data_IF_241309378980
#
_entry.id   IF_241309378980
#
_cell.length_a   1.000
_cell.length_b   1.000
_cell.length_c   1.000
_cell.angle_alpha   90.00
_cell.angle_beta   90.00
_cell.angle_gamma   90.00
#
_symmetry.space_group_name_H-M   'P 1'
#
loop_
_entity.id
_entity.type
_entity.pdbx_description
1 polymer ?
#
# COMPACT_ATOMS: atom_id res chain seq x y z
N UNK A 1 -2.09 -25.13 -10.36
CA UNK A 1 -2.47 -23.61 -10.60
C UNK A 1 -0.66 -23.31 -10.06
N UNK A 2 -0.58 -22.14 -11.50
CA UNK A 2 0.51 -21.42 -11.14
C UNK A 2 0.26 -19.95 -10.60
N UNK A 3 1.08 -19.65 -9.66
CA UNK A 3 0.68 -18.25 -8.75
C UNK A 3 1.65 -17.39 -9.48
N UNK A 4 0.95 -16.10 -9.67
CA UNK A 4 1.20 -14.80 -10.37
C UNK A 4 1.47 -13.90 -9.15
N UNK A 5 2.69 -13.10 -8.75
CA UNK A 5 3.12 -12.47 -7.70
C UNK A 5 3.57 -11.50 -8.65
N UNK A 6 2.62 -10.46 -8.60
CA UNK A 6 2.47 -9.07 -9.42
C UNK A 6 3.03 -8.12 -8.07
N UNK A 7 3.91 -7.52 -9.24
CA UNK A 7 4.62 -6.69 -8.47
C UNK A 7 5.17 -5.09 -9.63
N UNK A 8 4.72 -4.21 -8.50
CA UNK A 8 5.36 -2.84 -9.31
C UNK A 8 6.39 -2.37 -8.69
N UNK A 9 7.73 -1.89 -9.84
CA UNK A 9 8.76 -1.75 -8.69
C UNK A 9 9.43 -2.70 -7.96
N UNK A 10 9.80 -2.47 -6.73
CA UNK A 10 9.95 -3.34 -5.42
C UNK A 10 8.46 -3.66 -4.71
N UNK A 11 7.91 -2.94 -4.99
CA UNK A 11 6.31 -3.17 -4.13
C UNK A 11 5.53 -4.64 -4.58
N UNK A 12 5.32 -5.29 -3.92
CA UNK A 12 4.24 -6.23 -3.94
C UNK A 12 2.86 -5.70 -4.05
N UNK A 13 2.12 -6.29 -4.72
CA UNK A 13 0.77 -5.77 -4.85
C UNK A 13 -0.17 -6.86 -4.49
N UNK A 14 -0.45 -7.86 -5.16
CA UNK A 14 -1.22 -9.27 -5.06
C UNK A 14 -1.05 -10.32 -5.62
N UNK A 15 -1.55 -11.44 -5.04
CA UNK A 15 -1.01 -12.75 -5.66
C UNK A 15 -2.59 -13.27 -6.98
N UNK A 16 -2.02 -13.61 -7.89
CA UNK A 16 -3.23 -14.39 -8.27
C UNK A 16 -2.34 -15.90 -9.49
N UNK A 17 -3.97 -16.63 -9.12
CA UNK A 17 -4.10 -18.20 -9.41
C UNK A 17 -4.48 -18.43 -10.90
N UNK A 18 -3.81 -18.86 -11.58
CA UNK A 18 -4.43 -19.68 -13.13
C UNK A 18 -3.66 -20.84 -13.07
N UNK A 19 -4.86 -21.27 -14.11
CA UNK A 19 -4.01 -22.69 -15.08
C UNK A 19 -3.17 -22.47 -16.21
N UNK A 20 -2.39 -23.21 -16.44
CA UNK A 20 -1.05 -23.24 -17.46
C UNK A 20 -1.65 -23.07 -19.20
N UNK A 21 -2.82 -23.61 -19.34
CA UNK A 21 -3.45 -23.94 -20.60
C UNK A 21 -4.32 -22.37 -20.71
N UNK A 22 -4.18 -21.25 -19.87
CA UNK A 22 -4.85 -20.33 -20.28
C UNK A 22 -3.77 -19.11 -21.63
N UNK A 23 -4.66 -18.59 -21.95
CA UNK A 23 -4.00 -17.53 -23.19
C UNK A 23 -3.53 -16.37 -22.46
N UNK A 24 -2.04 -15.91 -22.65
CA UNK A 24 -1.27 -15.02 -22.20
C UNK A 24 -2.23 -13.28 -22.65
N UNK A 25 -3.72 -13.10 -23.62
CA UNK A 25 -4.30 -12.36 -23.62
C UNK A 25 -5.43 -12.16 -21.94
N UNK A 26 -5.78 -13.12 -22.22
CA UNK A 26 -6.42 -13.35 -21.40
C UNK A 26 -5.87 -13.37 -19.90
N UNK A 27 -4.96 -13.89 -19.31
CA UNK A 27 -4.15 -13.50 -18.36
C UNK A 27 -4.23 -11.73 -18.08
N UNK A 28 -3.48 -11.60 -18.98
CA UNK A 28 -3.06 -9.89 -18.67
C UNK A 28 -3.99 -9.10 -18.77
N UNK A 29 -5.29 -9.70 -19.40
CA UNK A 29 -6.46 -8.57 -18.97
C UNK A 29 -7.33 -9.06 -17.94
N UNK A 30 -7.44 -10.31 -16.96
CA UNK A 30 -7.44 -10.58 -15.85
C UNK A 30 -6.68 -9.96 -14.93
N UNK A 31 -5.63 -9.66 -15.17
CA UNK A 31 -4.06 -9.03 -14.22
C UNK A 31 -4.53 -7.46 -14.21
N UNK A 32 -5.13 -6.86 -15.52
CA UNK A 32 -5.27 -5.73 -15.50
C UNK A 32 -6.93 -4.92 -14.28
N UNK A 33 -7.46 -6.13 -15.18
CA UNK A 33 -9.33 -5.70 -14.38
C UNK A 33 -8.93 -6.10 -12.52
N UNK A 34 -8.41 -6.74 -12.05
CA UNK A 34 -7.96 -7.05 -10.66
C UNK A 34 -7.19 -5.52 -10.62
N UNK A 35 -6.13 -5.96 -10.77
CA UNK A 35 -5.26 -4.19 -10.39
C UNK A 35 -6.42 -3.11 -10.00
N UNK A 36 -6.92 -3.11 -11.20
CA UNK A 36 -8.26 -1.65 -11.43
C UNK A 36 -9.26 -1.34 -10.79
N UNK A 37 -9.66 -2.54 -10.56
CA UNK A 37 -10.79 -3.15 -9.37
C UNK A 37 -10.32 -2.61 -8.06
N UNK A 38 -8.59 -3.11 -7.27
CA UNK A 38 -8.28 -2.95 -6.25
C UNK A 38 -7.72 -1.22 -6.51
N UNK A 39 -7.73 -0.66 -7.24
CA UNK A 39 -7.46 0.76 -7.28
C UNK A 39 -8.85 1.35 -6.92
N UNK A 40 -9.68 1.20 -7.47
CA UNK A 40 -11.07 1.55 -7.57
C UNK A 40 -11.81 1.61 -5.85
N UNK A 41 -11.51 -0.28 -5.49
CA UNK A 41 -12.06 -0.20 -4.29
C UNK A 41 -11.20 0.70 -2.94
N UNK A 42 -10.08 0.65 -3.58
CA UNK A 42 -8.95 1.54 -2.18
C UNK A 42 -9.76 2.97 -2.13
N UNK A 43 -9.41 3.91 -3.61
CA UNK A 43 -9.67 5.34 -3.53
C UNK A 43 -11.70 5.33 -3.24
N UNK A 44 -12.72 4.35 -3.30
CA UNK A 44 -13.80 4.51 -2.96
C UNK A 44 -13.42 4.61 -1.36
N UNK A 45 -12.93 3.28 -0.56
CA UNK A 45 -12.96 3.12 0.76
C UNK A 45 -12.10 4.29 1.52
N UNK A 46 -11.57 5.14 0.62
CA UNK A 46 -10.73 6.20 1.11
C UNK A 46 -11.92 7.48 1.84
N UNK A 47 -12.51 8.15 0.22
CA UNK A 47 -13.59 8.70 0.09
C UNK A 47 -15.05 8.21 0.98
N UNK A 48 -15.20 7.27 1.20
CA UNK A 48 -16.62 7.20 2.14
C UNK A 48 -16.05 7.53 3.61
N UNK A 49 -14.94 7.29 4.02
CA UNK A 49 -14.81 8.13 5.56
C UNK A 49 -14.82 9.48 5.31
N UNK A 50 -14.36 10.44 4.25
CA UNK A 50 -15.30 11.88 4.24
C UNK A 50 -16.09 12.11 3.79
N UNK A 51 -16.78 10.90 3.17
CA UNK A 51 -18.47 11.12 2.76
C UNK A 51 -19.76 11.45 3.88
N UNK A 52 -18.71 10.13 5.12
CA UNK A 52 -19.79 9.81 6.06
C UNK A 52 -19.83 11.41 7.13
N UNK A 53 -18.21 11.83 7.26
CA UNK A 53 -18.32 12.91 8.03
C UNK A 53 -18.63 14.26 7.46
N UNK A 54 -18.31 14.74 6.24
CA UNK A 54 -18.82 15.74 5.51
C UNK A 54 -19.77 15.76 4.67
N UNK A 55 -20.39 15.08 4.31
CA UNK A 55 -21.32 14.84 3.35
C UNK A 55 -21.16 14.72 2.27
N UNK A 56 -22.51 15.09 1.11
CA UNK A 56 -22.22 15.08 -0.21
C UNK A 56 -21.52 16.13 -1.36
N UNK A 57 -20.70 15.87 -1.85
CA UNK A 57 -19.99 16.55 -3.09
C UNK A 57 -21.02 17.69 -2.95
N UNK A 58 -20.08 19.40 -2.95
CA UNK A 58 -20.47 20.78 -3.31
C UNK A 58 -20.18 20.73 -5.22
N UNK A 59 -21.61 20.99 -5.52
CA UNK A 59 -21.35 21.47 -7.22
C UNK A 59 -19.87 22.00 -7.45
N UNK A 60 -19.51 21.93 -8.62
CA UNK A 60 -18.01 22.49 -8.75
C UNK A 60 -18.16 23.80 -9.20
N UNK A 61 -19.26 24.56 -9.26
CA UNK A 61 -19.22 26.05 -8.95
C UNK A 61 -19.29 26.85 -7.77
N UNK A 62 -19.62 26.05 -6.51
CA UNK A 62 -19.63 26.41 -5.12
C UNK A 62 -18.07 26.15 -4.17
N UNK A 63 -17.56 24.70 -4.79
CA UNK A 63 -16.56 24.49 -3.89
C UNK A 63 -15.64 25.89 -3.69
N UNK A 64 -14.92 25.82 -2.67
CA UNK A 64 -14.15 26.93 -1.43
C UNK A 64 -14.78 28.44 -1.86
N UNK A 65 -16.15 28.50 -2.01
CA UNK A 65 -16.48 29.28 -2.00
C UNK A 65 -17.45 30.13 -1.04
N UNK A 66 -17.29 28.81 0.16
CA UNK A 66 -17.91 29.01 1.84
C UNK A 66 -17.96 30.37 2.43
N UNK A 67 -16.78 31.49 2.06
CA UNK A 67 -16.37 32.46 2.93
C UNK A 67 -17.05 33.83 2.06
N UNK A 68 -17.35 33.72 0.47
CA UNK A 68 -17.55 34.36 -0.14
C UNK A 68 -18.78 34.64 -0.91
N UNK A 69 -19.33 33.59 -0.07
CA UNK A 69 -20.98 33.47 -1.03
C UNK A 69 -22.14 34.34 -0.05
N UNK A 70 -22.37 35.54 -0.27
CA UNK A 70 -23.80 35.77 0.44
C UNK A 70 -24.75 34.81 0.98
N UNK A 71 -25.64 35.02 1.90
CA UNK A 71 -26.27 34.21 2.67
C UNK A 71 -25.71 32.68 2.85
N UNK A 72 -24.48 32.63 3.22
CA UNK A 72 -23.81 31.29 3.73
C UNK A 72 -23.63 30.94 5.12
N UNK A 73 -24.02 32.48 5.88
CA UNK A 73 -24.51 32.46 7.31
C UNK A 73 -25.93 31.59 7.95
N UNK A 74 -26.52 32.31 6.57
CA UNK A 74 -28.21 31.95 7.09
C UNK A 74 -28.92 30.66 6.67
N UNK A 75 -27.78 29.90 6.21
CA UNK A 75 -27.95 28.36 5.75
C UNK A 75 -28.21 27.42 6.66
N UNK A 76 -29.36 26.89 7.06
CA UNK A 76 -29.89 26.14 8.87
C UNK A 76 -29.25 24.93 7.86
N UNK A 77 -28.26 24.93 9.07
CA UNK A 77 -26.89 23.25 8.84
C UNK A 77 -27.86 22.37 9.74
N UNK A 78 -27.54 21.21 9.26
CA UNK A 78 -28.20 19.87 9.88
C UNK A 78 -27.74 19.56 11.26
N UNK A 79 -28.14 18.55 12.05
CA UNK A 79 -27.85 18.19 12.86
C UNK A 79 -26.37 17.14 13.32
N UNK A 80 -25.85 16.96 12.27
CA UNK A 80 -24.69 15.66 12.31
C UNK A 80 -23.19 16.79 11.07
N UNK A 81 -23.66 18.60 11.36
CA UNK A 81 -22.91 19.50 10.16
C UNK A 81 -21.43 19.20 10.90
N UNK A 82 -20.25 18.81 9.91
CA UNK A 82 -19.24 19.30 10.42
C UNK A 82 -18.37 19.83 9.06
N UNK A 83 -17.44 21.03 9.31
CA UNK A 83 -16.96 21.43 7.93
C UNK A 83 -16.03 21.02 7.39
N UNK A 84 -16.38 21.05 6.33
CA UNK A 84 -14.85 20.23 4.94
C UNK A 84 -13.64 20.94 5.39
N UNK A 85 -12.27 20.58 5.56
CA UNK A 85 -11.23 21.26 5.49
C UNK A 85 -10.83 21.73 4.40
N UNK A 86 -11.24 21.20 3.59
CA UNK A 86 -10.81 20.83 2.04
C UNK A 86 -12.17 21.65 1.26
N UNK A 87 -13.41 22.51 1.40
CA UNK A 87 -14.14 22.67 0.91
C UNK A 87 -15.07 22.52 -0.05
N UNK A 88 -14.96 20.98 -0.49
CA UNK A 88 -15.38 20.04 -1.83
C UNK A 88 -16.60 19.87 -1.42
N UNK A 89 -16.77 19.25 -0.17
CA UNK A 89 -18.23 18.71 0.34
C UNK A 89 -18.92 19.61 1.30
N UNK A 90 -20.60 19.19 1.54
CA UNK A 90 -21.11 19.99 1.62
C UNK A 90 -21.46 20.24 3.68
N UNK A 91 -20.72 19.53 3.70
CA UNK A 91 -20.46 19.43 5.44
C UNK A 91 -21.68 18.82 6.11
N UNK A 92 -22.33 18.24 5.70
CA UNK A 92 -23.48 17.52 5.96
C UNK A 92 -23.64 16.21 6.20
N UNK A 93 -22.83 15.62 7.69
CA UNK A 93 -22.46 14.38 7.12
C UNK A 93 -23.51 13.63 7.99
N UNK A 94 -23.47 12.23 7.69
CA UNK A 94 -24.58 11.27 8.46
C UNK A 94 -24.54 11.01 10.18
N UNK A 95 -25.87 10.18 10.40
CA UNK A 95 -25.37 9.96 11.70
C UNK A 95 -24.52 9.28 12.23
N UNK A 96 -23.85 9.51 13.75
CA UNK A 96 -22.99 8.78 13.98
C UNK A 96 -23.28 7.30 13.60
N UNK A 97 -24.48 6.49 13.69
CA UNK A 97 -24.56 4.91 13.46
C UNK A 97 -24.22 4.77 12.23
N UNK A 98 -24.66 5.52 11.29
CA UNK A 98 -24.10 5.16 9.66
C UNK A 98 -22.70 5.33 9.61
N UNK A 99 -22.31 6.82 9.85
CA UNK A 99 -20.84 6.76 10.18
C UNK A 99 -19.77 5.68 10.15
N UNK A 100 -20.56 4.84 11.68
CA UNK A 100 -19.66 3.84 11.75
C UNK A 100 -19.78 2.51 11.21
N UNK A 101 -20.90 2.24 10.14
CA UNK A 101 -21.43 1.48 9.32
C UNK A 101 -20.51 1.82 7.91
N UNK A 102 -20.21 2.95 7.82
CA UNK A 102 -19.51 3.45 6.22
C UNK A 102 -17.74 3.28 7.01
N UNK A 103 -17.71 3.40 7.66
CA UNK A 103 -15.85 3.15 8.23
C UNK A 103 -15.90 1.52 8.34
N UNK A 104 -16.75 0.62 8.85
CA UNK A 104 -16.42 -0.66 9.26
C UNK A 104 -16.31 -0.83 7.57
N UNK A 105 -17.17 -0.50 6.48
CA UNK A 105 -17.22 -1.16 5.61
C UNK A 105 -15.75 -0.48 4.65
N UNK A 106 -15.81 0.82 4.93
CA UNK A 106 -13.81 1.16 4.12
C UNK A 106 -12.93 0.31 4.45
N UNK A 107 -12.92 0.11 6.34
CA UNK A 107 -12.00 -0.61 6.83
C UNK A 107 -11.77 -2.56 6.34
N UNK A 108 -13.09 -2.84 5.75
CA UNK A 108 -13.21 -4.53 5.40
C UNK A 108 -12.44 -4.28 3.99
N UNK A 109 -13.07 -3.12 3.05
CA UNK A 109 -12.38 -2.76 1.70
C UNK A 109 -10.87 -2.61 2.11
N UNK A 110 -10.38 -1.93 2.35
CA UNK A 110 -8.85 -1.73 2.44
C UNK A 110 -8.28 -3.12 3.15
N UNK A 111 -9.09 -3.85 4.03
CA UNK A 111 -7.75 -5.10 4.39
C UNK A 111 -7.74 -6.11 3.16
N UNK A 112 -9.05 -6.09 2.52
CA UNK A 112 -9.21 -7.04 1.19
C UNK A 112 -8.54 -6.35 0.06
N UNK A 113 -8.05 -5.35 0.30
CA UNK A 113 -7.08 -5.19 -0.71
C UNK A 113 -5.51 -4.79 -0.32
N UNK A 114 -5.11 -4.96 0.95
CA UNK A 114 -3.49 -4.31 1.59
C UNK A 114 -2.75 -5.97 1.21
N UNK A 115 -2.03 -5.18 0.24
CA UNK A 115 -0.95 -5.88 -0.64
C UNK A 115 -0.09 -6.97 0.55
N UNK A 116 0.15 -6.20 1.47
CA UNK A 116 1.35 -6.42 2.69
C UNK A 116 0.99 -7.98 3.22
N UNK A 117 -0.42 -7.91 3.87
CA UNK A 117 -0.90 -9.00 4.70
C UNK A 117 -1.56 -9.86 3.84
N UNK A 118 -2.36 -9.57 2.73
CA UNK A 118 -2.32 -10.65 1.43
C UNK A 118 -1.10 -11.65 1.02
N UNK A 119 0.14 -10.73 0.68
CA UNK A 119 1.14 -11.72 0.38
C UNK A 119 1.79 -12.69 1.17
N UNK A 120 1.87 -11.82 3.13
CA UNK A 120 2.75 -12.77 3.46
C UNK A 120 1.70 -13.83 3.97
N UNK A 121 0.31 -13.54 4.13
CA UNK A 121 -0.87 -15.35 4.47
C UNK A 121 -0.84 -15.79 2.86
N UNK A 122 -0.30 -15.60 1.84
CA UNK A 122 -0.08 -15.80 0.41
C UNK A 122 -1.25 -16.48 -0.06
N UNK A 123 -2.52 -15.38 -0.05
CA UNK A 123 -3.73 -15.73 -0.08
C UNK A 123 -3.97 -14.88 -1.62
N UNK A 124 -4.18 -15.78 -2.88
CA UNK A 124 -5.00 -15.17 -3.95
C UNK A 124 -5.98 -14.44 -4.27
N UNK A 125 -5.68 -13.38 -4.61
CA UNK A 125 -7.15 -12.33 -5.30
C UNK A 125 -7.89 -13.36 -6.40
N UNK A 126 -9.26 -13.35 -5.82
CA UNK A 126 -10.70 -13.24 -6.94
C UNK A 126 -11.10 -12.12 -7.51
N UNK A 127 -12.10 -12.30 -8.70
CA UNK A 127 -12.44 -11.12 -8.97
C UNK A 127 -13.54 -11.07 -7.93
N UNK A 128 -14.55 -12.12 -7.67
CA UNK A 128 -15.80 -12.33 -7.38
C UNK A 128 -15.30 -11.32 -5.77
N UNK A 129 -14.29 -11.57 -4.81
CA UNK A 129 -14.23 -11.24 -3.44
C UNK A 129 -14.68 -9.70 -3.79
N UNK A 130 -13.31 -8.89 -4.77
CA UNK A 130 -13.44 -7.71 -4.87
C UNK A 130 -15.18 -6.89 -5.30
N UNK A 131 -15.56 -8.18 -6.00
CA UNK A 131 -17.31 -6.93 -6.30
C UNK A 131 -17.94 -7.37 -5.55
N UNK A 132 -18.14 -8.32 -4.34
CA UNK A 132 -18.89 -8.30 -3.30
C UNK A 132 -18.37 -7.40 -2.67
N UNK A 133 -16.62 -6.58 -2.13
CA UNK A 133 -16.65 -5.42 -1.53
C UNK A 133 -17.59 -4.26 -1.98
N UNK A 134 -16.98 -4.27 -3.29
CA UNK A 134 -18.01 -3.07 -4.20
C UNK A 134 -19.46 -2.73 -4.07
N UNK A 135 -19.58 -4.37 -3.78
CA UNK A 135 -21.49 -4.36 -3.78
C UNK A 135 -21.73 -3.70 -2.11
N UNK A 136 -21.21 -4.05 -1.34
CA UNK A 136 -20.46 -3.71 0.14
C UNK A 136 -20.95 -2.42 0.06
N UNK A 137 -20.28 -1.42 -0.14
CA UNK A 137 -19.95 -0.17 -0.42
C UNK A 137 -21.09 0.51 -1.17
N UNK A 138 -21.71 0.24 -2.20
CA UNK A 138 -22.49 0.26 -2.64
C UNK A 138 -24.02 0.11 -2.02
N UNK A 139 -24.12 -0.72 -1.22
CA UNK A 139 -25.31 -0.87 0.25
C UNK A 139 -25.17 -0.08 1.26
N UNK A 140 -23.89 0.16 1.50
CA UNK A 140 -23.76 0.93 2.48
C UNK A 140 -24.13 2.80 2.34
N UNK A 141 -23.37 2.99 1.05
CA UNK A 141 -23.58 4.53 0.49
C UNK A 141 -25.31 4.52 0.12
N UNK A 142 -25.85 3.62 -0.17
CA UNK A 142 -27.26 3.57 -0.65
C UNK A 142 -28.19 4.09 0.93
N UNK A 143 -27.92 2.65 1.94
CA UNK A 143 -28.15 2.81 3.59
C UNK A 143 -28.20 4.43 4.00
N UNK A 144 -26.80 4.92 3.72
CA UNK A 144 -26.16 6.36 4.24
C UNK A 144 -27.10 7.24 3.80
N UNK A 145 -27.47 8.09 2.60
CA UNK A 145 -27.64 8.50 1.36
C UNK A 145 -29.30 7.58 0.21
N UNK A 146 -30.53 7.57 1.14
CA UNK A 146 -31.79 6.90 0.62
C UNK A 146 -31.70 7.67 -0.58
N UNK A 147 -31.77 9.07 -1.09
CA UNK A 147 -32.19 10.08 -1.96
C UNK A 147 -31.49 10.01 -2.84
N UNK A 148 -30.14 8.95 -2.61
CA UNK A 148 -28.98 9.20 -3.42
C UNK A 148 -27.81 10.26 -3.66
N UNK A 149 -26.96 10.38 -4.20
CA UNK A 149 -25.73 11.24 -4.20
C UNK A 149 -26.41 11.91 -5.43
N UNK A 150 -25.19 13.61 -5.72
CA UNK A 150 -25.28 13.98 -6.63
C UNK A 150 -25.01 13.41 -7.82
N UNK A 151 -25.50 13.28 -9.18
CA UNK A 151 -24.54 13.14 -10.08
C UNK A 151 -23.11 13.25 -10.21
N UNK A 152 -22.66 14.70 -9.55
CA UNK A 152 -21.41 15.00 -9.93
C UNK A 152 -20.31 14.77 -8.83
N UNK A 153 -20.81 13.84 -7.66
CA UNK A 153 -20.36 13.39 -6.67
C UNK A 153 -19.35 12.22 -7.00
N UNK A 154 -18.20 12.44 -6.63
CA UNK A 154 -16.82 11.19 -7.22
C UNK A 154 -17.36 9.79 -6.58
N UNK A 155 -18.21 9.63 -5.95
CA UNK A 155 -18.16 8.36 -5.27
C UNK A 155 -19.81 7.88 -6.03
N UNK A 156 -20.36 8.79 -6.53
CA UNK A 156 -21.18 7.95 -8.01
C UNK A 156 -20.86 7.93 -8.33
N UNK A 157 -19.61 9.40 -9.34
CA UNK A 157 -19.39 8.15 -10.52
C UNK A 157 -18.29 7.30 -10.30
N UNK A 158 -17.73 7.14 -9.58
CA UNK A 158 -16.79 6.14 -9.10
C UNK A 158 -17.90 4.63 -9.13
N UNK A 159 -19.26 5.10 -8.66
CA UNK A 159 -20.02 3.45 -8.10
C UNK A 159 -20.76 2.89 -9.26
N UNK A 160 -21.31 4.07 -10.25
CA UNK A 160 -22.05 3.77 -11.56
C UNK A 160 -21.11 3.96 -13.08
N UNK A 161 -19.32 4.11 -13.08
CA UNK A 161 -18.71 3.58 -13.82
C UNK A 161 -18.74 2.46 -14.22
N UNK A 162 -19.11 1.51 -15.64
CA UNK A 162 -19.14 0.08 -15.75
C UNK A 162 -17.84 -0.32 -15.56
N UNK A 163 -16.43 0.12 -16.12
CA UNK A 163 -15.29 0.02 -16.41
C UNK A 163 -14.95 0.69 -14.72
N UNK A 164 -13.42 0.06 -14.27
CA UNK A 164 -12.88 0.72 -13.18
C UNK A 164 -11.73 1.62 -13.82
N UNK A 165 -11.35 1.62 -15.31
CA UNK A 165 -10.70 2.93 -15.74
C UNK A 165 -11.41 4.13 -15.96
N UNK A 166 -12.32 4.05 -16.37
CA UNK A 166 -13.52 5.29 -16.27
C UNK A 166 -13.81 5.66 -15.31
N UNK A 167 -13.53 4.95 -13.88
CA UNK A 167 -14.37 4.82 -12.97
C UNK A 167 -13.18 6.26 -11.98
N UNK A 168 -11.84 5.59 -12.38
CA UNK A 168 -10.72 6.05 -11.84
C UNK A 168 -10.42 7.54 -12.59
N UNK A 169 -11.06 7.78 -13.48
CA UNK A 169 -10.36 8.82 -14.78
C UNK A 169 -9.94 10.30 -13.94
N UNK A 170 -10.69 10.98 -12.70
CA UNK A 170 -10.14 12.26 -12.49
C UNK A 170 -10.01 11.56 -11.21
N UNK A 171 -9.22 10.69 -10.63
CA UNK A 171 -8.88 9.94 -9.23
C UNK A 171 -7.29 10.45 -9.13
N UNK A 172 -6.79 10.65 -8.36
CA UNK A 172 -5.19 10.86 -7.84
C UNK A 172 -4.54 9.20 -8.35
N UNK A 173 -5.35 8.22 -8.41
CA UNK A 173 -4.92 6.93 -9.01
C UNK A 173 -4.88 6.69 -10.27
N UNK A 174 -4.62 7.54 -11.18
CA UNK A 174 -4.93 7.88 -12.66
C UNK A 174 -3.99 6.77 -13.22
N UNK A 175 -2.77 7.32 -12.63
CA UNK A 175 -1.12 7.26 -13.00
C UNK A 175 -0.89 5.52 -12.70
N UNK A 176 -1.60 4.80 -12.17
CA UNK A 176 -1.48 3.41 -11.93
C UNK A 176 -2.47 2.51 -12.23
N UNK A 177 -3.55 3.41 -13.12
CA UNK A 177 -4.53 2.62 -13.95
C UNK A 177 -3.72 1.47 -15.17
N UNK A 178 -4.21 0.26 -15.06
CA UNK A 178 -3.35 -0.70 -16.14
C UNK A 178 -4.74 -0.71 -17.65
N UNK A 179 -4.43 0.13 -18.43
CA UNK A 179 -5.27 -0.62 -20.25
C UNK A 179 -5.44 -1.78 -20.52
N UNK A 180 -6.31 -2.75 -20.26
CA UNK A 180 -6.57 -3.57 -20.74
C UNK A 180 -5.88 -4.25 -22.05
N UNK A 181 -5.99 -3.28 -23.03
CA UNK A 181 -5.31 -3.33 -24.43
C UNK A 181 -4.10 -3.49 -24.77
N UNK A 182 -3.44 -2.36 -24.26
CA UNK A 182 -2.16 -1.70 -24.11
C UNK A 182 -0.93 -2.65 -23.27
N UNK A 183 -1.37 -3.00 -21.76
CA UNK A 183 -0.61 -3.49 -20.86
C UNK A 183 0.04 -4.63 -21.14
N UNK A 184 1.54 -4.68 -20.65
CA UNK A 184 2.43 -6.08 -21.27
C UNK A 184 2.88 -6.00 -19.99
N UNK A 185 3.02 -7.78 -19.59
CA UNK A 185 3.12 -8.55 -18.68
C UNK A 185 4.94 -8.99 -18.83
N UNK A 186 5.75 -8.58 -17.83
CA UNK A 186 6.89 -9.40 -17.89
C UNK A 186 7.56 -10.22 -16.53
N UNK A 187 8.15 -11.01 -16.94
CA UNK A 187 8.79 -12.17 -16.12
C UNK A 187 10.40 -12.39 -16.47
N UNK A 188 10.90 -12.27 -15.30
CA UNK A 188 11.89 -12.31 -16.04
C UNK A 188 13.22 -11.39 -16.78
N UNK A 189 12.65 -10.47 -17.11
CA UNK A 189 13.26 -10.08 -18.06
C UNK A 189 12.30 -10.60 -19.91
N UNK A 190 12.05 -11.23 -19.71
CA UNK A 190 11.01 -11.75 -20.58
C UNK A 190 9.15 -11.41 -20.93
N UNK A 191 9.19 -10.87 -21.82
CA UNK A 191 7.62 -10.42 -21.88
C UNK A 191 6.99 -11.63 -22.37
N UNK A 192 5.50 -11.60 -21.82
CA UNK A 192 4.90 -12.55 -22.16
C UNK A 192 4.07 -11.96 -23.57
N UNK A 193 3.86 -12.32 -24.45
CA UNK A 193 3.57 -12.11 -25.79
C UNK A 193 1.78 -12.43 -26.15
N UNK A 194 0.81 -11.73 -26.55
CA UNK A 194 -0.59 -11.82 -26.12
C UNK A 194 -1.02 -12.92 -27.29
N UNK A 195 -0.30 -13.21 -27.94
CA UNK A 195 -0.69 -14.67 -29.28
C UNK A 195 0.07 -15.69 -28.16
N UNK A 196 0.80 -15.84 -27.14
CA UNK A 196 0.95 -16.89 -26.86
C UNK A 196 0.43 -17.60 -25.53
N UNK A 197 0.39 -18.85 -24.82
CA UNK A 197 0.23 -19.15 -23.66
C UNK A 197 0.69 -19.23 -22.46
N UNK A 198 0.48 -19.44 -21.14
CA UNK A 198 0.94 -19.13 -20.02
C UNK A 198 2.38 -20.45 -20.17
N UNK A 199 2.00 -21.31 -20.55
CA UNK A 199 2.96 -22.66 -20.60
C UNK A 199 3.64 -22.35 -21.41
N UNK A 200 3.79 -21.78 -22.77
CA UNK A 200 5.37 -21.06 -23.51
C UNK A 200 6.18 -20.46 -22.74
N UNK A 201 6.07 -19.77 -21.61
CA UNK A 201 7.21 -18.92 -20.44
C UNK A 201 7.30 -20.04 -19.49
N UNK A 202 5.88 -20.49 -18.94
CA UNK A 202 6.46 -21.15 -17.23
C UNK A 202 6.23 -22.62 -17.27
N UNK A 203 6.42 -23.27 -18.74
CA UNK A 203 6.56 -24.27 -19.08
C UNK A 203 5.06 -25.33 -18.71
N UNK A 204 5.11 -26.49 -18.60
CA UNK A 204 3.99 -27.57 -18.28
C UNK A 204 3.92 -27.36 -16.13
N UNK A 205 4.36 -26.96 -15.70
CA UNK A 205 4.80 -26.85 -14.43
C UNK A 205 3.48 -26.54 -13.59
N UNK A 206 2.33 -26.84 -13.14
CA UNK A 206 1.48 -25.86 -11.97
C UNK A 206 1.85 -25.42 -10.85
N UNK A 207 2.91 -26.02 -9.96
CA UNK A 207 3.29 -25.48 -8.87
C UNK A 207 4.66 -24.82 -8.80
N UNK A 208 4.51 -23.64 -9.57
CA UNK A 208 5.49 -22.81 -9.96
C UNK A 208 4.82 -21.02 -9.63
N UNK A 209 5.50 -20.30 -8.59
CA UNK A 209 5.32 -19.10 -8.88
C UNK A 209 6.12 -18.43 -9.58
N UNK A 210 5.10 -17.20 -10.12
CA UNK A 210 6.01 -16.37 -11.42
C UNK A 210 6.14 -15.03 -10.63
N UNK A 211 6.93 -14.38 -10.60
CA UNK A 211 7.44 -12.82 -9.94
C UNK A 211 7.23 -11.82 -11.64
N UNK A 212 5.99 -11.16 -11.49
CA UNK A 212 5.92 -10.76 -12.62
C UNK A 212 5.29 -9.07 -12.69
N UNK A 213 5.81 -8.39 -13.81
CA UNK A 213 5.35 -7.29 -13.39
C UNK A 213 4.73 -6.31 -14.33
N UNK A 214 3.77 -5.43 -14.21
CA UNK A 214 2.73 -5.05 -15.26
C UNK A 214 3.71 -3.77 -15.61
N UNK A 215 3.37 -3.16 -17.08
CA UNK A 215 3.94 -2.11 -17.59
C UNK A 215 3.30 -1.50 -18.64
N UNK A 216 3.12 -0.33 -18.59
CA UNK A 216 2.36 -0.02 -19.81
C UNK A 216 3.01 0.42 -21.12
N UNK A 217 2.45 0.20 -22.63
CA UNK A 217 2.99 0.23 -23.17
C UNK A 217 4.13 1.02 -23.82
N UNK A 218 5.09 1.02 -24.05
CA UNK A 218 6.55 1.65 -24.30
C UNK A 218 7.40 1.77 -23.43
N UNK A 219 6.97 1.31 -22.07
CA UNK A 219 8.04 1.47 -20.81
C UNK A 219 9.13 0.62 -20.60
N UNK A 220 8.96 -0.06 -21.37
CA UNK A 220 9.85 -1.39 -21.72
C UNK A 220 10.23 -2.15 -20.79
N UNK A 221 11.34 -3.17 -21.07
CA UNK A 221 11.77 -4.05 -20.02
C UNK A 221 11.74 -3.50 -18.19
N UNK A 222 11.16 -3.93 -17.71
CA UNK A 222 11.03 -3.41 -15.82
C UNK A 222 12.60 -3.69 -15.39
N UNK A 223 13.27 -2.53 -14.60
CA UNK A 223 14.19 -2.42 -13.92
C UNK A 223 14.32 -3.59 -13.23
N UNK A 224 15.31 -4.40 -12.86
CA UNK A 224 15.67 -5.58 -12.36
C UNK A 224 16.00 -5.20 -10.47
N UNK A 225 15.29 -6.08 -9.83
CA UNK A 225 15.30 -6.11 -8.38
C UNK A 225 16.90 -5.94 -8.27
N UNK A 226 17.37 -5.19 -7.31
CA UNK A 226 18.47 -5.29 -6.65
C UNK A 226 18.67 -6.51 -5.59
N UNK A 227 19.72 -7.11 -5.75
CA UNK A 227 19.52 -8.61 -5.31
C UNK A 227 19.30 -8.77 -3.82
N UNK A 228 19.67 -7.40 -3.10
CA UNK A 228 19.48 -7.39 -1.52
C UNK A 228 18.48 -6.15 -1.61
N UNK A 229 17.32 -6.88 -0.47
CA UNK A 229 16.45 -6.38 0.35
C UNK A 229 16.99 -4.77 1.01
N UNK A 230 16.14 -3.97 0.64
CA UNK A 230 16.04 -2.61 1.66
C UNK A 230 16.80 -2.57 2.80
N UNK A 231 16.14 -3.89 3.88
CA UNK A 231 16.01 -3.94 5.43
C UNK A 231 17.66 -4.74 5.36
N UNK A 232 17.86 -5.90 4.39
CA UNK A 232 19.45 -6.47 4.59
C UNK A 232 20.17 -5.24 3.83
N UNK A 233 20.03 -4.25 3.18
CA UNK A 233 21.01 -3.39 2.86
C UNK A 233 21.48 -2.91 4.14
N UNK A 234 20.15 -2.20 4.89
CA UNK A 234 20.48 -1.28 6.07
C UNK A 234 21.17 -2.60 6.95
N UNK A 235 20.79 -3.40 7.02
CA UNK A 235 21.48 -4.41 8.45
C UNK A 235 23.01 -4.87 7.79
N UNK A 236 23.14 -5.17 6.69
CA UNK A 236 24.43 -5.11 6.23
C UNK A 236 25.03 -3.82 6.09
N UNK A 237 24.99 -2.75 6.12
CA UNK A 237 25.58 -1.40 6.40
C UNK A 237 25.59 -1.24 7.55
N UNK A 238 24.45 -1.45 8.45
CA UNK A 238 25.01 -1.01 10.22
C UNK A 238 26.05 -2.27 10.63
N UNK A 239 25.92 -3.41 9.79
CA UNK A 239 27.32 -4.85 10.18
C UNK A 239 28.26 -4.02 9.90
N UNK A 240 28.53 -3.63 8.86
CA UNK A 240 30.28 -2.70 8.42
C UNK A 240 30.05 -1.67 9.10
N UNK A 241 29.42 -0.97 9.49
CA UNK A 241 29.66 0.49 10.47
C UNK A 241 30.05 0.06 11.74
N UNK A 242 29.32 -0.87 12.45
CA UNK A 242 29.92 -1.59 13.45
C UNK A 242 31.18 -2.23 13.68
N UNK A 243 31.62 -2.99 12.85
CA UNK A 243 32.61 -3.81 12.46
C UNK A 243 33.73 -2.64 12.05
N UNK A 244 33.43 -1.31 11.20
CA UNK A 244 34.51 -0.24 11.20
C UNK A 244 35.11 0.15 12.65
N UNK A 245 33.91 0.28 13.05
CA UNK A 245 34.24 0.66 14.66
C UNK A 245 34.86 0.25 15.47
N UNK A 246 34.76 -1.30 15.86
CA UNK A 246 35.00 -2.08 16.18
C UNK A 246 36.84 -1.96 15.98
N UNK A 247 37.03 -2.76 14.35
CA UNK A 247 38.10 -1.90 14.08
C UNK A 247 39.32 -0.97 14.22
N UNK A 248 38.33 0.57 14.34
CA UNK A 248 38.78 1.57 14.64
C UNK A 248 39.27 1.42 15.95
N UNK A 249 38.61 1.12 17.05
CA UNK A 249 38.77 0.87 18.35
C UNK A 249 40.06 0.65 18.61
N UNK A 250 40.02 -0.97 18.14
CA UNK A 250 41.15 -2.03 18.45
C UNK A 250 42.52 -1.66 17.45
N UNK A 251 42.43 -0.49 16.25
CA UNK A 251 43.71 0.37 16.15
C UNK A 251 44.12 1.24 16.68
N UNK A 252 42.96 2.09 17.44
CA UNK A 252 43.14 3.15 18.81
C UNK A 252 43.58 2.33 20.35
N UNK A 253 43.44 1.22 20.31
CA UNK A 253 44.04 0.64 21.53
C UNK A 253 45.41 0.64 21.10
N UNK A 254 46.16 1.53 22.34
CA UNK A 254 47.61 1.24 22.18
C UNK A 254 48.35 0.37 23.44
N UNK A 255 46.89 -0.54 23.92
CA UNK A 255 47.47 -1.60 24.94
C UNK A 255 47.89 -0.65 26.53
N UNK A 256 47.93 0.45 26.30
CA UNK A 256 48.16 1.19 27.60
C UNK A 256 47.48 0.84 28.32
N UNK A 257 45.44 -0.09 28.04
CA UNK A 257 44.73 -0.32 28.90
C UNK A 257 45.45 -1.41 30.03
N UNK A 258 46.17 -2.42 29.37
CA UNK A 258 47.35 -3.20 30.10
C UNK A 258 48.05 -2.88 31.58
N UNK A 259 48.22 -1.93 31.14
CA UNK A 259 49.09 -1.21 32.20
C UNK A 259 48.42 -0.54 33.30
N UNK A 260 47.41 0.05 33.08
CA UNK A 260 46.45 0.38 34.13
C UNK A 260 45.63 -0.61 34.72
N UNK A 261 45.57 -1.62 34.39
CA UNK A 261 44.33 -2.96 34.02
C UNK A 261 45.06 -3.05 35.86
N UNK A 262 44.34 -3.89 36.95
CA UNK A 262 44.10 -4.42 38.21
C UNK A 262 44.72 -5.46 38.41
N UNK A 263 44.84 -6.47 37.48
CA UNK A 263 45.41 -7.61 36.90
C UNK A 263 47.37 -7.60 36.71
N UNK A 264 47.23 -6.42 36.27
CA UNK A 264 48.82 -5.97 35.96
C UNK A 264 49.15 -5.38 37.42
N UNK A 265 49.24 -4.99 38.65
CA UNK A 265 49.67 -4.85 39.66
C UNK A 265 49.66 -5.76 40.59
N UNK A 266 51.28 -5.73 40.37
CA UNK A 266 52.09 -6.59 41.25
C UNK A 266 51.48 -6.37 42.57
N UNK A 267 51.05 -5.39 43.44
CA UNK A 267 50.45 -5.76 44.59
C UNK A 267 49.42 -5.55 44.99
N UNK A 268 48.57 -6.19 43.90
CA UNK A 268 46.99 -6.33 43.92
C UNK A 268 46.55 -7.15 45.79
N UNK A 269 47.56 -8.31 45.08
CA UNK A 269 46.94 -9.79 45.92
C UNK A 269 47.63 -9.16 47.51
N UNK A 270 49.17 -8.50 47.45
CA UNK A 270 49.06 -7.90 49.08
C UNK A 270 48.41 -6.94 49.56
N UNK A 271 47.50 -6.13 48.71
CA UNK A 271 46.98 -5.21 49.16
C UNK A 271 45.48 -5.78 49.55
N UNK A 272 44.89 -6.52 48.46
CA UNK A 272 43.52 -7.10 48.91
C UNK A 272 44.18 -7.66 50.69
N UNK A 273 44.79 -9.04 50.47
CA UNK A 273 45.27 -9.58 52.08
C UNK A 273 45.52 -8.50 53.27
N UNK A 274 45.97 -7.44 52.78
CA UNK A 274 46.07 -6.38 54.22
C UNK A 274 45.18 -5.43 54.38
N UNK A 275 43.85 -5.70 53.31
CA UNK A 275 42.68 -5.40 53.67
C UNK A 275 42.65 -3.61 52.79
N UNK A 276 43.84 -3.30 52.58
CA UNK A 276 44.07 -1.60 51.81
C UNK A 276 43.92 -1.43 50.29
N UNK A 277 43.07 -2.35 49.50
CA UNK A 277 42.41 -1.84 48.19
C UNK A 277 41.68 -1.03 47.67
N UNK A 278 40.88 -0.03 48.91
CA UNK A 278 40.52 1.06 48.33
C UNK A 278 41.24 2.64 48.60
N UNK A 279 42.96 2.16 48.98
CA UNK A 279 43.72 3.77 49.03
C UNK A 279 44.41 4.03 47.13
N UNK A 280 43.53 4.51 46.65
CA UNK A 280 44.13 4.77 45.64
C UNK A 280 45.82 5.45 46.20
N UNK A 281 47.05 5.25 45.78
CA UNK A 281 48.10 5.89 45.80
C UNK A 281 47.83 7.78 45.37
N UNK A 282 48.25 8.60 45.44
CA UNK A 282 48.34 10.18 44.77
C UNK A 282 49.18 9.91 43.56
#
# INVERSE_FOLDING_TARGET
>A
MVVFHVKRGDRSEFLFETPVSVSNDTLIRSLCRLQNLRLRLSTLADALEGLGRYGAAKSPQKQGLDAYQEGAADKKRGEFYEADPLGHRTGEGVSPQLKDVLSRVAADAKSAVDSKAQVARRICIEEGELLEKLQNIRGAVAMAFPMGLPAHDPVTLMLDAERAEDALTDSSAVLEVMPEDTTELWWAGKQFFRDQHVRDLAGNNEKSTLIVKLQKKGGGAPSREPGVSEEERKAMMAFYFKKQQELQQAAEDDAEDYMTSSWADPKALKNALRGTGNIRPF
#
